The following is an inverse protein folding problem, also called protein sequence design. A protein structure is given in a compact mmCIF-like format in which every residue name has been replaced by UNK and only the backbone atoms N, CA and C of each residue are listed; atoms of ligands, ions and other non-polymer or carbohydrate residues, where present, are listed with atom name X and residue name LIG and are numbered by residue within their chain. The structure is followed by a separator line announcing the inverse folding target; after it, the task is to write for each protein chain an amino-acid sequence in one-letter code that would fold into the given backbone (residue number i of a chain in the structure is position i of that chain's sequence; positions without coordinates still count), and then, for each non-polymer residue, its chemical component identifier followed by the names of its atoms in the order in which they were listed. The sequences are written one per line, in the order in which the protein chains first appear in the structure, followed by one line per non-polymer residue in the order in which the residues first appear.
data_IF_916386150849
#
_entry.id   IF_916386150849
#
_cell.length_a   1.000
_cell.length_b   1.000
_cell.length_c   1.000
_cell.angle_alpha   90.00
_cell.angle_beta   90.00
_cell.angle_gamma   90.00
#
_symmetry.space_group_name_H-M   'P 1'
#
loop_
_entity.id
_entity.type
_entity.pdbx_description
1 polymer ?
#
# COMPACT_ATOMS: atom_id res chain seq x y z
N UNK A 1 9.06 57.60 15.06
CA UNK A 1 7.37 57.24 14.51
C UNK A 1 6.92 56.10 14.68
N UNK A 2 5.32 56.87 14.63
CA UNK A 2 4.58 55.81 15.48
C UNK A 2 3.84 53.87 14.37
N UNK A 3 4.02 53.04 15.51
CA UNK A 3 4.20 51.90 14.33
C UNK A 3 2.69 50.86 15.38
N UNK A 4 2.58 49.49 14.83
CA UNK A 4 1.46 48.96 14.96
C UNK A 4 2.58 48.04 15.85
N UNK A 5 2.32 47.18 16.55
CA UNK A 5 3.19 46.49 17.40
C UNK A 5 2.25 45.05 17.90
N UNK A 6 2.94 43.76 17.95
CA UNK A 6 2.60 42.14 17.86
C UNK A 6 3.42 42.19 19.65
N UNK A 7 3.09 42.15 20.84
CA UNK A 7 4.00 41.12 21.17
C UNK A 7 3.63 39.88 21.17
N UNK A 8 4.82 39.26 20.49
CA UNK A 8 4.65 37.49 20.40
C UNK A 8 4.91 36.85 21.90
N UNK A 9 3.74 35.67 21.41
CA UNK A 9 3.60 34.87 22.52
C UNK A 9 3.71 33.52 22.14
N UNK A 10 4.83 32.42 22.98
CA UNK A 10 4.88 31.03 22.44
C UNK A 10 3.64 30.52 22.22
N UNK A 11 2.99 29.94 21.39
CA UNK A 11 1.61 29.00 21.24
C UNK A 11 2.59 27.65 20.62
N UNK A 12 1.46 26.92 20.99
CA UNK A 12 1.61 25.38 20.76
C UNK A 12 1.26 25.12 19.35
N UNK A 13 1.72 25.71 17.90
CA UNK A 13 1.10 24.88 16.90
C UNK A 13 1.87 23.86 16.00
N UNK A 14 0.27 23.22 15.39
CA UNK A 14 0.95 22.09 14.75
C UNK A 14 2.13 22.15 13.74
N UNK A 15 2.41 21.00 13.39
CA UNK A 15 3.87 20.34 13.07
C UNK A 15 3.22 20.19 11.41
N UNK A 16 3.45 21.28 10.73
CA UNK A 16 2.34 20.99 9.16
C UNK A 16 3.73 20.77 8.18
N UNK A 17 4.00 19.56 7.47
CA UNK A 17 4.25 19.53 6.14
C UNK A 17 3.66 19.65 4.89
N UNK A 18 4.05 20.20 4.20
CA UNK A 18 3.36 20.17 2.64
C UNK A 18 4.46 19.55 1.48
N UNK A 19 3.52 18.02 0.54
CA UNK A 19 4.91 17.94 0.05
C UNK A 19 3.73 17.34 -1.25
N UNK A 20 4.22 17.12 -2.61
CA UNK A 20 3.08 16.27 -3.11
C UNK A 20 3.68 15.04 -3.54
N UNK A 21 2.62 14.35 -3.54
CA UNK A 21 2.47 12.47 -3.92
C UNK A 21 2.18 12.23 -4.71
N UNK A 22 2.46 10.65 -5.26
CA UNK A 22 1.71 10.12 -6.13
C UNK A 22 0.91 8.79 -5.66
N UNK A 23 -0.81 8.76 -5.87
CA UNK A 23 -1.34 8.01 -5.48
C UNK A 23 -0.76 6.31 -5.86
N UNK A 24 -1.26 5.54 -5.71
CA UNK A 24 -1.08 4.29 -5.62
C UNK A 24 -1.92 3.16 -5.48
N UNK A 25 -2.27 2.30 -6.21
CA UNK A 25 -3.09 1.14 -5.65
C UNK A 25 -2.46 -0.06 -4.40
N UNK A 26 -3.81 -0.23 -3.35
CA UNK A 26 -2.98 -1.08 -2.37
C UNK A 26 -2.31 -2.47 -3.17
N UNK A 27 -2.26 -2.47 -4.13
CA UNK A 27 -2.01 -3.68 -3.97
C UNK A 27 -2.27 -4.18 -5.91
N UNK A 28 -1.11 -4.78 -6.69
CA UNK A 28 -1.38 -4.63 -7.82
C UNK A 28 -0.84 -6.11 -8.12
N UNK A 29 -2.10 -6.82 -9.27
CA UNK A 29 -1.44 -8.37 -9.31
C UNK A 29 -1.81 -8.48 -10.91
N UNK A 30 -1.19 -9.08 -11.22
CA UNK A 30 -1.55 -9.97 -13.04
C UNK A 30 -1.77 -10.93 -12.28
N UNK A 31 -3.39 -10.91 -13.70
CA UNK A 31 -4.19 -12.29 -13.28
C UNK A 31 -3.40 -13.14 -14.74
N UNK A 32 -3.11 -14.27 -14.96
CA UNK A 32 -2.22 -14.70 -15.70
C UNK A 32 -3.00 -16.32 -15.26
N UNK A 33 -3.26 -17.15 -17.20
CA UNK A 33 -3.53 -18.82 -16.82
C UNK A 33 -2.29 -19.55 -16.49
N UNK A 34 -2.64 -20.93 -15.58
CA UNK A 34 -1.87 -21.66 -14.85
C UNK A 34 -1.58 -22.71 -15.95
N UNK A 35 -2.76 -23.21 -16.84
CA UNK A 35 -3.04 -23.85 -17.51
C UNK A 35 -2.70 -23.50 -19.07
N UNK A 36 -2.97 -24.18 -20.09
CA UNK A 36 -2.87 -23.99 -21.37
C UNK A 36 -4.51 -24.34 -22.42
N UNK A 37 -4.55 -23.67 -22.88
CA UNK A 37 -6.24 -23.86 -23.66
C UNK A 37 -6.15 -22.64 -24.42
N UNK A 38 -7.61 -22.94 -25.20
CA UNK A 38 -8.52 -21.56 -25.68
C UNK A 38 -9.07 -21.35 -24.78
N UNK A 39 -9.37 -19.91 -24.39
CA UNK A 39 -9.78 -18.67 -24.05
C UNK A 39 -11.29 -18.73 -24.19
N UNK A 40 -12.33 -19.22 -23.53
CA UNK A 40 -13.92 -19.57 -24.07
C UNK A 40 -14.19 -17.94 -23.88
N UNK A 41 -14.41 -17.34 -22.24
CA UNK A 41 -15.36 -16.57 -21.94
C UNK A 41 -14.71 -15.84 -21.04
N UNK A 42 -15.05 -14.25 -21.63
CA UNK A 42 -14.47 -13.12 -20.51
C UNK A 42 -15.72 -12.87 -19.67
N UNK A 43 -15.80 -13.31 -17.91
CA UNK A 43 -16.89 -13.09 -17.72
C UNK A 43 -17.25 -11.41 -16.83
N UNK A 44 -16.16 -10.46 -16.97
CA UNK A 44 -16.03 -9.14 -16.37
C UNK A 44 -16.19 -8.46 -17.17
N UNK A 45 -16.49 -6.75 -16.53
CA UNK A 45 -16.45 -5.55 -18.00
C UNK A 45 -15.12 -5.45 -17.22
N UNK A 46 -14.24 -4.43 -18.32
CA UNK A 46 -13.23 -3.90 -18.28
C UNK A 46 -12.91 -2.46 -17.72
N UNK A 47 -12.55 -2.14 -16.56
CA UNK A 47 -12.45 -1.42 -15.71
C UNK A 47 -13.61 -1.10 -14.79
N UNK A 48 -13.96 -2.77 -14.58
CA UNK A 48 -15.32 -2.50 -13.17
C UNK A 48 -14.64 -2.99 -11.90
N UNK A 49 -15.05 -3.06 -10.97
CA UNK A 49 -15.11 -3.41 -9.54
C UNK A 49 -15.16 -5.05 -9.59
N UNK A 50 -14.38 -6.21 -9.19
CA UNK A 50 -15.12 -7.45 -8.78
C UNK A 50 -14.66 -7.78 -6.93
N UNK A 51 -15.23 -8.66 -7.14
CA UNK A 51 -14.65 -9.27 -6.06
C UNK A 51 -13.51 -10.22 -5.58
N UNK A 52 -13.01 -10.73 -4.42
CA UNK A 52 -12.47 -12.15 -4.69
C UNK A 52 -13.38 -13.22 -4.51
N UNK A 53 -12.32 -13.87 -5.64
CA UNK A 53 -13.02 -15.38 -5.80
C UNK A 53 -13.89 -15.22 -6.96
N UNK A 54 -14.36 -13.93 -7.82
CA UNK A 54 -14.77 -13.86 -8.80
C UNK A 54 -14.24 -14.51 -9.89
N UNK A 55 -15.08 -15.13 -10.72
CA UNK A 55 -14.38 -15.92 -12.01
C UNK A 55 -14.24 -14.81 -12.92
N UNK A 56 -13.16 -14.50 -13.54
CA UNK A 56 -12.75 -13.57 -14.43
C UNK A 56 -12.66 -13.81 -16.00
N UNK A 57 -12.21 -15.37 -15.99
CA UNK A 57 -11.95 -16.37 -17.24
C UNK A 57 -12.50 -17.14 -17.15
N UNK A 58 -12.68 -18.00 -18.64
CA UNK A 58 -12.62 -19.78 -18.23
C UNK A 58 -12.15 -20.09 -19.90
N UNK A 59 -11.28 -21.38 -19.25
CA UNK A 59 -10.26 -21.92 -20.32
C UNK A 59 -11.30 -23.07 -20.73
N UNK A 60 -11.48 -23.49 -22.01
CA UNK A 60 -11.78 -24.77 -22.54
C UNK A 60 -11.07 -25.74 -21.29
N UNK A 61 -12.26 -26.21 -20.76
CA UNK A 61 -11.92 -27.32 -19.29
C UNK A 61 -12.50 -28.48 -20.30
N UNK A 62 -12.74 -28.74 -21.78
CA UNK A 62 -12.87 -30.23 -21.57
C UNK A 62 -11.62 -31.66 -22.01
N UNK A 63 -10.97 -30.97 -22.19
CA UNK A 63 -9.60 -31.80 -21.97
C UNK A 63 -9.06 -32.28 -20.37
N UNK A 64 -8.72 -30.95 -19.71
CA UNK A 64 -9.14 -31.43 -18.26
C UNK A 64 -10.27 -32.22 -17.72
N UNK A 65 -11.73 -32.06 -18.37
CA UNK A 65 -12.37 -33.09 -17.39
C UNK A 65 -12.13 -34.31 -17.73
N UNK A 66 -11.80 -34.66 -19.26
CA UNK A 66 -11.21 -36.08 -19.55
C UNK A 66 -10.20 -36.67 -18.82
N UNK A 67 -9.05 -35.84 -18.48
CA UNK A 67 -8.12 -36.35 -17.90
C UNK A 67 -8.66 -36.52 -16.17
N UNK A 68 -9.33 -35.77 -15.61
CA UNK A 68 -10.09 -36.24 -14.24
C UNK A 68 -10.43 -37.73 -14.63
N UNK A 69 -11.51 -37.92 -15.79
CA UNK A 69 -12.25 -38.77 -15.87
C UNK A 69 -11.45 -40.07 -15.84
N UNK A 70 -10.37 -40.08 -16.65
CA UNK A 70 -9.46 -41.12 -17.14
C UNK A 70 -8.50 -41.42 -15.90
N UNK A 71 -8.22 -40.41 -14.75
CA UNK A 71 -7.50 -40.70 -13.26
C UNK A 71 -8.83 -41.08 -12.39
N UNK A 72 -10.18 -40.96 -12.52
CA UNK A 72 -10.89 -41.85 -11.75
C UNK A 72 -10.97 -42.85 -12.18
N UNK A 73 -11.26 -43.21 -13.28
CA UNK A 73 -11.13 -44.49 -13.62
C UNK A 73 -9.77 -45.92 -13.29
N UNK A 74 -8.64 -44.84 -13.54
CA UNK A 74 -7.61 -45.74 -13.01
C UNK A 74 -7.43 -45.79 -11.43
N UNK A 75 -7.76 -44.86 -10.79
CA UNK A 75 -7.90 -45.22 -9.54
C UNK A 75 -8.96 -46.22 -8.96
N UNK A 76 -10.04 -46.60 -9.66
CA UNK A 76 -11.21 -47.26 -9.47
C UNK A 76 -10.70 -48.48 -9.72
N UNK A 77 -9.93 -48.56 -10.72
CA UNK A 77 -8.94 -50.16 -11.06
C UNK A 77 -7.82 -50.35 -10.09
N UNK A 78 -7.45 -49.57 -9.26
CA UNK A 78 -6.52 -50.13 -8.48
C UNK A 78 -7.16 -50.33 -7.37
N UNK A 79 -8.00 -49.58 -6.91
CA UNK A 79 -8.78 -49.94 -5.38
C UNK A 79 -9.86 -51.51 -5.89
N UNK A 80 -9.98 -52.28 -7.08
CA UNK A 80 -10.32 -53.32 -7.17
C UNK A 80 -9.38 -54.40 -6.86
N UNK A 81 -8.23 -54.16 -7.89
CA UNK A 81 -6.87 -54.57 -7.11
C UNK A 81 -6.23 -55.05 -5.98
N UNK A 82 -6.47 -53.66 -5.01
CA UNK A 82 -6.30 -53.85 -3.63
C UNK A 82 -7.43 -54.99 -2.94
N UNK A 83 -8.65 -54.67 -3.10
CA UNK A 83 -9.84 -55.39 -2.82
C UNK A 83 -9.43 -56.77 -3.02
N UNK A 84 -9.50 -57.26 -4.14
CA UNK A 84 -8.74 -58.58 -4.36
C UNK A 84 -7.67 -59.19 -3.64
N UNK A 85 -6.63 -58.28 -3.46
CA UNK A 85 -5.27 -58.55 -2.66
C UNK A 85 -5.92 -58.47 -1.28
N UNK A 86 -6.21 -57.86 -0.54
CA UNK A 86 -6.50 -57.70 1.04
C UNK A 86 -7.40 -59.23 1.25
N UNK A 87 -8.29 -59.83 0.17
CA UNK A 87 -9.64 -60.76 0.12
C UNK A 87 -8.55 -61.96 0.04
N UNK A 88 -6.84 -62.02 -0.61
CA UNK A 88 -6.10 -63.67 -0.75
C UNK A 88 -5.59 -63.81 0.66
N UNK A 89 -5.04 -62.38 0.83
CA UNK A 89 -4.14 -61.92 2.05
C UNK A 89 -4.73 -62.95 3.14
N UNK A 90 -6.45 -62.31 3.51
CA UNK A 90 -7.52 -62.47 4.45
C UNK A 90 -8.06 -64.23 4.26
N UNK A 91 -7.45 -64.37 3.29
CA UNK A 91 -8.28 -66.29 2.76
C UNK A 91 -7.04 -66.80 3.22
N UNK A 92 -5.29 -66.35 3.01
CA UNK A 92 -4.81 -67.58 3.44
C UNK A 92 -4.41 -67.07 4.78
N UNK A 93 -4.70 -66.21 5.58
CA UNK A 93 -4.09 -66.29 7.21
C UNK A 93 -4.40 -67.59 7.95
N UNK A 94 -5.78 -68.11 8.04
CA UNK A 94 -6.34 -69.44 8.46
C UNK A 94 -5.19 -70.49 8.30
N UNK A 95 -5.62 -70.46 7.30
CA UNK A 95 -4.71 -71.85 6.41
C UNK A 95 -3.15 -72.17 6.63
N UNK A 96 -2.56 -70.79 7.04
CA UNK A 96 -1.29 -71.09 7.68
C UNK A 96 -1.22 -71.50 9.13
N UNK A 97 -2.61 -70.87 10.04
CA UNK A 97 -2.51 -71.63 11.53
C UNK A 97 -3.17 -73.22 11.34
N UNK A 98 -3.56 -73.55 10.30
CA UNK A 98 -3.99 -75.36 10.46
C UNK A 98 -2.64 -75.67 9.27
N UNK A 99 -1.43 -75.21 8.99
CA UNK A 99 -0.38 -75.74 8.74
C UNK A 99 -1.26 -76.24 7.52
N UNK A 100 -2.04 -75.92 6.41
CA UNK A 100 -2.21 -76.22 5.14
C UNK A 100 -1.15 -75.37 3.89
N UNK A 101 -0.88 -74.34 4.44
CA UNK A 101 -0.09 -73.70 3.49
C UNK A 101 1.51 -72.91 4.26
N UNK A 102 2.63 -72.78 3.54
CA UNK A 102 3.08 -72.12 4.01
C UNK A 102 3.40 -70.68 4.48
N UNK A 103 4.51 -70.24 5.48
CA UNK A 103 4.31 -68.94 6.06
C UNK A 103 4.48 -67.86 4.91
N UNK A 104 5.33 -68.29 3.93
CA UNK A 104 6.22 -67.96 2.88
C UNK A 104 4.97 -66.91 1.61
N UNK A 105 4.09 -68.13 1.49
CA UNK A 105 2.60 -67.97 0.72
C UNK A 105 1.82 -66.43 1.42
N UNK A 106 1.66 -66.74 2.99
CA UNK A 106 0.66 -65.37 3.31
C UNK A 106 1.95 -64.34 2.91
N UNK A 107 3.25 -64.02 3.58
CA UNK A 107 3.76 -63.27 3.71
C UNK A 107 3.69 -62.63 2.08
N UNK A 108 4.32 -63.11 1.05
CA UNK A 108 3.46 -63.03 -0.25
C UNK A 108 2.34 -62.31 -1.25
N UNK A 109 1.27 -62.58 -0.11
CA UNK A 109 -0.26 -62.22 -0.39
C UNK A 109 -0.30 -60.75 0.46
N UNK A 110 0.52 -60.62 2.20
CA UNK A 110 0.62 -59.51 2.57
C UNK A 110 1.77 -58.42 1.76
N UNK A 111 2.69 -58.71 1.27
CA UNK A 111 3.34 -57.63 0.25
C UNK A 111 2.76 -57.30 -0.58
N UNK A 112 1.93 -58.19 -1.12
CA UNK A 112 1.16 -57.95 -2.43
C UNK A 112 -0.03 -56.40 -2.37
N UNK A 113 -0.87 -56.86 -1.03
CA UNK A 113 -1.36 -56.21 -0.73
C UNK A 113 -1.12 -54.44 -0.16
N UNK A 114 -0.14 -54.64 0.48
CA UNK A 114 0.85 -53.61 1.07
C UNK A 114 1.31 -52.34 -0.76
N UNK A 115 1.91 -53.10 -1.60
CA UNK A 115 2.25 -53.20 -2.85
C UNK A 115 0.87 -52.44 -3.34
N UNK A 116 -0.32 -53.15 -3.16
CA UNK A 116 -1.78 -52.18 -3.97
C UNK A 116 -2.29 -51.42 -3.15
N UNK A 117 -1.93 -51.14 -1.69
CA UNK A 117 -1.81 -50.07 -1.41
C UNK A 117 -1.13 -48.50 -1.82
N UNK A 118 0.34 -49.13 -1.75
CA UNK A 118 0.94 -47.77 -2.54
C UNK A 118 0.69 -47.35 -3.69
N UNK A 119 -0.30 -48.48 -4.35
CA UNK A 119 -0.71 -47.97 -5.82
C UNK A 119 -1.95 -47.56 -5.49
N UNK A 120 -2.54 -47.32 -5.06
CA UNK A 120 -4.08 -46.49 -4.58
C UNK A 120 -2.95 -45.08 -4.53
N UNK A 121 -2.31 -45.09 -3.77
CA UNK A 121 -1.78 -43.73 -3.18
C UNK A 121 -1.04 -42.78 -4.50
N UNK A 122 -0.57 -43.37 -5.15
CA UNK A 122 -0.03 -43.03 -6.51
C UNK A 122 -1.25 -42.50 -7.61
N UNK A 123 -2.11 -43.37 -7.50
CA UNK A 123 -3.48 -42.96 -8.63
C UNK A 123 -4.26 -41.91 -7.74
N UNK A 124 -4.39 -41.89 -6.33
CA UNK A 124 -5.08 -40.90 -5.44
C UNK A 124 -4.37 -39.46 -5.90
N UNK A 125 -2.70 -39.54 -6.21
CA UNK A 125 -2.19 -38.45 -6.12
C UNK A 125 -2.35 -37.60 -7.77
N UNK A 126 -2.17 -38.68 -8.84
CA UNK A 126 -3.15 -38.63 -10.05
C UNK A 126 -4.13 -37.75 -10.45
N UNK A 127 -5.20 -38.17 -9.52
CA UNK A 127 -6.39 -37.42 -9.63
C UNK A 127 -6.53 -36.38 -9.26
N UNK A 128 -6.08 -35.96 -8.22
CA UNK A 128 -5.75 -34.76 -7.73
C UNK A 128 -5.03 -33.62 -7.96
N UNK A 129 -3.80 -33.75 -9.44
CA UNK A 129 -3.21 -33.39 -10.17
C UNK A 129 -3.88 -32.98 -11.42
N UNK A 130 -4.70 -33.76 -11.83
CA UNK A 130 -5.87 -33.67 -12.91
C UNK A 130 -7.07 -32.59 -12.32
N UNK A 131 -7.54 -32.89 -10.99
CA UNK A 131 -8.73 -31.57 -10.43
C UNK A 131 -7.88 -30.74 -10.36
N UNK A 132 -7.18 -30.34 -9.67
CA UNK A 132 -6.23 -28.92 -9.62
C UNK A 132 -6.37 -28.24 -11.00
N UNK A 133 -5.70 -29.26 -12.42
CA UNK A 133 -5.24 -28.59 -13.49
C UNK A 133 -6.87 -28.30 -14.00
N UNK A 134 -7.61 -29.14 -14.04
CA UNK A 134 -9.05 -28.97 -13.89
C UNK A 134 -9.68 -27.25 -13.22
N UNK A 135 -9.03 -27.35 -11.86
CA UNK A 135 -9.45 -26.16 -11.47
C UNK A 135 -9.05 -24.52 -11.98
N UNK A 136 -7.62 -24.65 -12.32
CA UNK A 136 -7.21 -23.57 -13.27
C UNK A 136 -7.97 -23.48 -14.64
N UNK A 137 -8.52 -23.85 -14.42
CA UNK A 137 -9.33 -23.36 -16.44
C UNK A 137 -10.44 -22.51 -15.95
N UNK A 138 -10.44 -22.58 -14.79
CA UNK A 138 -11.42 -21.33 -13.93
C UNK A 138 -10.45 -20.02 -13.33
N UNK A 139 -10.19 -18.83 -14.51
CA UNK A 139 -9.24 -18.27 -13.55
C UNK A 139 -9.89 -17.08 -12.85
N UNK A 140 -9.75 -17.03 -11.48
CA UNK A 140 -10.86 -15.86 -10.54
C UNK A 140 -9.99 -15.03 -10.14
N UNK A 141 -10.21 -13.75 -9.81
CA UNK A 141 -10.13 -13.23 -8.98
C UNK A 141 -9.16 -12.96 -7.48
N UNK A 142 -8.25 -13.01 -7.23
CA UNK A 142 -7.29 -12.93 -6.06
C UNK A 142 -7.61 -11.98 -4.89
N UNK A 143 -7.74 -10.97 -5.15
CA UNK A 143 -7.92 -9.60 -4.66
C UNK A 143 -9.23 -9.19 -5.28
N UNK A 144 -9.91 -8.39 -4.51
CA UNK A 144 -10.78 -7.48 -4.59
C UNK A 144 -10.29 -6.25 -5.10
N UNK A 145 -10.71 -5.71 -6.37
CA UNK A 145 -10.35 -4.32 -7.09
C UNK A 145 -10.75 -4.04 -8.68
N UNK A 146 -10.23 -3.31 -9.08
CA UNK A 146 -10.65 -2.74 -10.18
C UNK A 146 -9.52 -3.94 -11.52
N UNK A 147 -10.54 -3.74 -12.47
CA UNK A 147 -10.02 -5.19 -13.71
C UNK A 147 -9.30 -3.96 -14.42
N UNK A 148 -8.17 -4.06 -15.29
CA UNK A 148 -7.63 -3.96 -16.21
C UNK A 148 -8.58 -3.84 -17.46
N UNK A 149 -8.29 -3.63 -18.78
CA UNK A 149 -8.29 -4.40 -19.83
C UNK A 149 -8.29 -5.61 -20.09
N UNK A 150 -9.13 -6.66 -20.77
CA UNK A 150 -8.44 -7.85 -21.41
C UNK A 150 -7.22 -7.50 -22.46
N UNK A 151 -5.67 -8.18 -21.84
CA UNK A 151 -4.74 -8.57 -22.89
C UNK A 151 -5.36 -9.47 -24.11
N UNK A 152 -6.32 -10.18 -23.62
CA UNK A 152 -6.24 -11.33 -24.79
C UNK A 152 -7.63 -11.69 -24.96
N UNK A 153 -8.41 -11.94 -26.33
CA UNK A 153 -9.73 -11.67 -26.98
C UNK A 153 -9.98 -13.44 -26.71
N UNK A 154 -11.20 -13.62 -26.46
CA UNK A 154 -11.85 -14.88 -26.67
C UNK A 154 -12.22 -15.37 -27.84
N UNK A 155 -11.56 -17.13 -28.14
CA UNK A 155 -11.12 -17.64 -29.00
C UNK A 155 -9.27 -17.98 -29.06
N UNK A 156 -8.58 -17.09 -28.09
CA UNK A 156 -7.15 -17.53 -28.49
C UNK A 156 -6.63 -17.92 -27.40
N UNK A 157 -5.86 -18.95 -28.20
CA UNK A 157 -5.16 -19.98 -27.30
C UNK A 157 -4.11 -18.99 -26.52
N UNK A 158 -3.90 -19.36 -24.84
CA UNK A 158 -3.05 -18.90 -23.89
C UNK A 158 -2.25 -20.41 -23.79
N UNK A 159 -0.95 -19.51 -23.42
CA UNK A 159 0.34 -20.69 -23.17
C UNK A 159 0.69 -20.13 -21.37
N UNK A 160 1.02 -21.28 -20.88
CA UNK A 160 1.08 -21.18 -19.33
C UNK A 160 2.61 -20.89 -18.95
N UNK A 161 3.33 -20.83 -20.15
CA UNK A 161 4.70 -20.76 -19.71
C UNK A 161 5.50 -19.55 -20.75
N UNK A 162 4.50 -18.54 -21.23
CA UNK A 162 5.05 -17.34 -22.11
C UNK A 162 3.99 -16.15 -21.46
N UNK A 163 4.56 -14.91 -22.24
CA UNK A 163 3.56 -13.91 -22.52
C UNK A 163 2.13 -14.05 -23.03
N UNK A 164 1.94 -14.66 -23.61
CA UNK A 164 0.52 -15.56 -23.39
C UNK A 164 -0.61 -15.67 -22.39
N UNK A 165 0.41 -16.00 -21.61
CA UNK A 165 -0.41 -16.33 -19.79
C UNK A 165 -0.96 -15.07 -19.31
N UNK A 166 -0.60 -13.87 -19.59
CA UNK A 166 -1.17 -12.47 -19.04
C UNK A 166 -2.46 -12.05 -19.38
N UNK A 167 -3.30 -12.10 -18.86
CA UNK A 167 -4.76 -11.99 -19.20
C UNK A 167 -5.33 -10.51 -18.95
N UNK A 168 -4.96 -10.29 -17.86
CA UNK A 168 -5.45 -8.69 -16.79
C UNK A 168 -4.89 -8.30 -16.22
N UNK A 169 -5.09 -7.17 -15.72
CA UNK A 169 -4.29 -6.64 -14.45
C UNK A 169 -4.97 -6.68 -13.31
N UNK A 170 -5.15 -6.43 -12.40
CA UNK A 170 -6.05 -6.00 -11.12
C UNK A 170 -5.35 -4.62 -10.08
N UNK A 171 -6.22 -3.69 -9.75
CA UNK A 171 -5.42 -3.03 -9.09
C UNK A 171 -6.12 -2.77 -7.69
N UNK A 172 -6.30 -2.88 -6.32
CA UNK A 172 -6.74 -2.77 -5.67
C UNK A 172 -6.85 -1.30 -4.50
N UNK A 173 -7.61 -0.24 -5.74
CA UNK A 173 -7.69 0.84 -5.54
C UNK A 173 -8.79 1.50 -4.02
N UNK A 174 -9.38 0.15 -3.01
CA UNK A 174 -9.60 0.94 -1.82
C UNK A 174 -9.18 -0.42 -0.40
N UNK A 175 -8.12 -0.25 0.24
CA UNK A 175 -7.92 1.25 0.40
C UNK A 175 -6.77 1.54 -0.51
N UNK A 176 -6.23 3.05 -1.07
CA UNK A 176 -5.13 3.76 -1.81
C UNK A 176 -4.07 4.23 -1.08
N UNK A 177 -2.85 4.37 -1.48
CA UNK A 177 -1.96 4.45 -1.29
C UNK A 177 -1.44 5.88 -1.42
N UNK A 178 -0.81 6.60 -0.88
CA UNK A 178 -0.13 7.88 -1.66
C UNK A 178 1.21 7.82 -1.24
N UNK A 179 2.27 7.86 -2.13
CA UNK A 179 3.51 7.93 -2.02
C UNK A 179 3.99 9.20 -2.28
N UNK A 180 4.86 9.92 -0.76
CA UNK A 180 5.83 10.92 -1.34
C UNK A 180 6.96 10.91 -0.75
N UNK A 181 7.90 11.87 -0.88
CA UNK A 181 9.58 12.61 -0.17
C UNK A 181 9.21 13.57 0.36
N UNK A 182 10.01 13.32 1.64
CA UNK A 182 10.11 14.70 2.36
C UNK A 182 12.32 14.59 2.22
N UNK A 183 12.15 15.97 2.24
CA UNK A 183 13.23 16.22 3.06
C UNK A 183 13.88 16.15 4.26
N UNK A 184 15.05 15.63 4.01
CA UNK A 184 15.66 14.87 5.33
C UNK A 184 15.49 16.02 6.85
N UNK A 185 16.02 17.28 6.80
CA UNK A 185 15.37 17.91 7.44
C UNK A 185 14.18 18.28 8.00
N UNK A 186 13.01 18.03 7.05
CA UNK A 186 11.52 18.26 7.17
C UNK A 186 11.05 16.64 7.80
N UNK A 187 11.49 15.36 7.42
CA UNK A 187 11.64 13.94 7.83
C UNK A 187 11.64 14.50 9.74
N UNK A 188 13.69 14.58 9.43
CA UNK A 188 13.82 15.04 11.32
C UNK A 188 12.81 15.56 12.49
N UNK A 189 11.72 16.68 11.78
CA UNK A 189 11.00 17.55 12.33
C UNK A 189 9.69 16.72 12.88
N UNK A 190 9.93 15.19 12.49
CA UNK A 190 8.91 14.47 12.35
C UNK A 190 9.00 13.04 13.03
N UNK A 191 10.32 12.70 12.90
CA UNK A 191 11.08 11.59 13.27
C UNK A 191 10.90 11.06 15.03
N UNK A 192 10.15 9.92 14.56
CA UNK A 192 10.10 9.19 16.29
C UNK A 192 7.92 9.60 16.71
N UNK A 193 7.73 10.31 15.44
CA UNK A 193 6.00 10.91 15.60
C UNK A 193 5.41 10.80 14.47
N UNK A 194 5.70 9.55 13.69
CA UNK A 194 5.34 9.02 12.51
C UNK A 194 4.05 8.04 12.74
N UNK A 195 4.10 7.55 13.50
CA UNK A 195 3.03 6.37 14.25
C UNK A 195 1.35 7.25 14.16
N UNK A 196 1.97 8.82 15.06
CA UNK A 196 1.19 9.44 15.27
C UNK A 196 0.83 10.63 14.17
N UNK A 197 1.61 10.55 13.36
CA UNK A 197 1.68 11.61 12.57
C UNK A 197 -0.31 11.04 11.71
N UNK A 198 -0.51 12.35 11.31
CA UNK A 198 -1.85 12.13 10.36
C UNK A 198 -1.47 12.65 8.84
N UNK A 199 -2.38 12.09 7.55
CA UNK A 199 -2.05 12.84 7.00
C UNK A 199 -3.20 13.53 6.38
N UNK A 200 -3.06 14.44 5.73
CA UNK A 200 -4.28 15.14 4.94
C UNK A 200 -4.12 15.51 3.26
N UNK A 201 -5.22 14.57 2.62
CA UNK A 201 -5.37 15.08 1.04
C UNK A 201 -5.66 16.62 0.92
N UNK A 202 -5.57 17.63 0.10
CA UNK A 202 -5.63 18.86 -0.23
C UNK A 202 -5.72 19.43 -1.35
N UNK A 203 -7.16 19.46 -1.74
CA UNK A 203 -7.19 20.13 -3.34
C UNK A 203 -6.62 21.04 -3.39
N UNK A 204 -7.31 21.50 -5.42
CA UNK A 204 -6.41 22.90 -5.85
C UNK A 204 -6.85 23.64 -5.03
N UNK A 205 -8.10 24.05 -4.73
CA UNK A 205 -8.60 24.71 -3.90
C UNK A 205 -7.83 25.31 -2.77
N UNK A 206 -6.94 24.15 -2.19
CA UNK A 206 -6.30 25.06 -0.49
C UNK A 206 -7.14 23.65 0.43
N UNK A 207 -8.44 23.46 0.47
CA UNK A 207 -9.78 22.26 0.82
C UNK A 207 -9.01 21.42 1.35
N UNK A 208 -9.44 20.85 2.20
CA UNK A 208 -9.00 19.41 3.12
C UNK A 208 -10.16 18.49 1.81
N UNK A 209 -9.45 17.32 0.89
CA UNK A 209 -10.23 16.43 0.32
C UNK A 209 -9.99 15.29 1.07
N UNK A 210 -8.86 14.70 2.07
CA UNK A 210 -9.39 13.64 2.80
C UNK A 210 -8.29 13.87 4.27
N UNK A 211 -9.00 13.33 5.45
CA UNK A 211 -8.05 13.55 6.54
C UNK A 211 -7.99 12.63 7.27
N UNK A 212 -8.17 11.31 6.78
CA UNK A 212 -7.70 9.75 7.30
C UNK A 212 -6.72 9.49 7.21
N UNK A 213 -5.45 10.10 6.59
CA UNK A 213 -4.47 9.03 6.27
C UNK A 213 -3.53 8.72 7.51
N UNK A 214 -3.23 7.87 7.23
CA UNK A 214 -2.28 7.17 8.36
C UNK A 214 -0.80 6.98 7.48
N UNK A 215 0.36 7.78 8.50
CA UNK A 215 1.74 6.79 7.56
C UNK A 215 1.72 5.37 8.07
N UNK A 216 1.88 4.16 6.57
CA UNK A 216 2.22 2.73 6.88
C UNK A 216 3.67 2.12 6.44
N UNK A 217 3.80 3.19 6.04
CA UNK A 217 6.10 2.72 5.50
C UNK A 217 6.43 4.15 5.78
N UNK A 218 7.51 4.02 6.17
CA UNK A 218 8.73 4.96 6.46
C UNK A 218 10.22 4.54 5.42
N UNK A 219 10.73 5.24 4.55
CA UNK A 219 12.05 4.41 4.19
C UNK A 219 13.16 4.62 5.29
N UNK A 220 13.74 3.52 5.42
CA UNK A 220 14.60 2.69 5.91
C UNK A 220 16.21 3.90 5.57
N UNK A 221 15.81 4.57 4.49
CA UNK A 221 17.33 5.24 3.77
C UNK A 221 16.89 6.87 3.57
N UNK A 222 17.75 7.65 3.14
CA UNK A 222 17.66 8.78 2.39
C UNK A 222 18.06 8.26 1.26
N UNK A 223 17.21 9.04 -0.34
CA UNK A 223 17.89 9.21 -1.36
C UNK A 223 19.05 10.17 -1.43
N UNK A 224 20.22 9.33 -1.50
CA UNK A 224 21.53 10.09 -1.38
C UNK A 224 21.30 11.40 -2.77
N UNK A 225 20.96 10.99 -4.02
CA UNK A 225 20.96 11.98 -4.56
C UNK A 225 19.32 13.34 -4.96
N UNK A 226 18.51 13.18 -4.26
CA UNK A 226 17.84 14.36 -3.68
C UNK A 226 17.68 14.81 -2.37
N UNK A 227 18.74 13.98 -1.48
CA UNK A 227 18.43 14.52 0.26
C UNK A 227 16.82 13.76 1.00
N UNK A 228 16.04 12.69 0.08
CA UNK A 228 14.90 12.95 0.73
C UNK A 228 14.61 11.40 1.65
N UNK A 229 13.88 11.00 2.07
CA UNK A 229 13.51 10.28 3.20
C UNK A 229 11.76 9.61 1.93
N UNK A 230 11.54 8.85 1.88
CA UNK A 230 10.67 8.03 1.25
C UNK A 230 9.55 7.65 2.43
N UNK A 231 8.46 8.27 2.05
CA UNK A 231 7.23 7.95 2.97
C UNK A 231 5.81 7.01 2.45
N UNK A 232 4.93 6.52 2.88
CA UNK A 232 3.91 6.19 2.19
C UNK A 232 2.94 6.40 3.44
N UNK A 233 1.63 7.05 2.71
CA UNK A 233 0.33 6.97 3.59
C UNK A 233 -0.60 6.06 2.97
N UNK A 234 -1.34 5.52 3.88
CA UNK A 234 -3.06 4.81 3.11
C UNK A 234 -4.37 5.61 3.27
N UNK A 235 -4.78 5.79 2.46
CA UNK A 235 -6.49 6.28 2.90
C UNK A 235 -7.89 5.26 2.25
N UNK A 236 -9.03 5.65 2.43
CA UNK A 236 -10.08 4.69 2.55
C UNK A 236 -10.27 5.48 0.81
N UNK A 237 -11.02 4.44 0.18
CA UNK A 237 -11.19 5.31 -1.21
C UNK A 237 -12.67 4.41 -1.53
N UNK A 238 -13.45 4.33 -0.74
CA UNK A 238 -14.48 3.61 -1.08
C UNK A 238 -15.20 4.24 -2.40
N UNK A 239 -14.92 5.65 -3.19
CA UNK A 239 -15.80 6.35 -3.77
C UNK A 239 -14.90 6.29 -4.74
N UNK A 240 -13.96 5.82 -4.94
CA UNK A 240 -12.59 5.42 -6.16
C UNK A 240 -12.48 7.17 -6.65
N UNK A 241 -12.41 7.73 -5.43
CA UNK A 241 -12.01 9.46 -5.72
C UNK A 241 -10.64 9.92 -6.53
N UNK A 242 -9.87 8.71 -5.74
CA UNK A 242 -8.77 9.04 -6.30
C UNK A 242 -7.52 7.82 -6.81
N UNK A 243 -7.21 7.96 -8.26
CA UNK A 243 -6.43 6.88 -9.47
C UNK A 243 -5.32 7.27 -8.84
N UNK A 244 -4.86 5.41 -9.10
CA UNK A 244 -3.94 5.18 -8.95
C UNK A 244 -2.90 5.90 -10.51
N UNK A 245 -1.91 6.18 -9.99
CA UNK A 245 -0.88 7.53 -10.91
C UNK A 245 -1.25 8.83 -10.83
N UNK A 246 -2.24 9.19 -10.29
CA UNK A 246 -2.63 10.90 -10.02
C UNK A 246 -1.83 11.46 -9.01
N UNK A 247 -1.39 12.62 -9.57
CA UNK A 247 -0.11 12.95 -8.52
C UNK A 247 -1.76 14.23 -7.18
N UNK A 248 -1.07 13.90 -6.20
CA UNK A 248 -2.00 15.02 -4.90
C UNK A 248 -1.23 15.87 -4.16
N UNK A 249 -1.62 16.59 -3.45
CA UNK A 249 -1.25 17.56 -2.42
C UNK A 249 -1.32 16.52 -1.01
N UNK A 250 -0.20 16.16 -0.19
CA UNK A 250 -0.22 15.45 0.74
C UNK A 250 -0.12 17.07 2.04
N UNK A 251 -0.53 16.83 3.05
CA UNK A 251 -0.05 17.72 4.71
C UNK A 251 -0.38 16.87 5.61
N UNK A 252 1.01 16.69 5.78
CA UNK A 252 1.63 15.60 6.97
C UNK A 252 1.50 16.83 8.52
N UNK A 253 0.78 16.04 9.37
CA UNK A 253 0.82 16.56 10.51
C UNK A 253 0.88 15.92 12.14
N UNK A 254 2.18 16.41 12.70
CA UNK A 254 2.93 15.63 13.18
C UNK A 254 3.04 15.60 14.57
N UNK A 255 2.47 16.18 14.94
CA UNK A 255 2.22 16.75 16.56
C UNK A 255 2.11 18.20 16.97
N UNK A 256 2.73 18.86 17.53
CA UNK A 256 2.85 20.11 18.23
C UNK A 256 3.97 20.83 18.59
N UNK A 257 4.71 21.83 18.23
CA UNK A 257 5.72 22.26 18.79
C UNK A 257 5.31 23.89 18.96
N UNK A 258 6.21 24.47 20.17
CA UNK A 258 5.94 25.64 20.66
C UNK A 258 7.23 26.40 19.26
N UNK A 259 6.37 27.42 18.90
CA UNK A 259 6.69 28.77 18.27
C UNK A 259 5.81 29.55 18.39
N UNK A 260 6.24 30.98 17.90
CA UNK A 260 5.80 32.40 17.66
C UNK A 260 5.03 32.43 16.61
N UNK A 261 3.86 32.85 16.07
CA UNK A 261 2.53 33.10 14.98
C UNK A 261 3.30 34.43 14.95
N UNK A 262 3.43 35.43 14.01
CA UNK A 262 3.99 36.61 13.42
C UNK A 262 3.43 36.85 11.93
N UNK A 263 2.05 37.76 11.74
CA UNK A 263 1.52 37.94 10.96
C UNK A 263 2.87 37.99 9.49
N UNK A 264 2.48 37.32 7.97
CA UNK A 264 3.17 37.01 6.98
C UNK A 264 3.97 38.92 6.35
N UNK A 265 2.85 39.50 6.83
CA UNK A 265 3.50 40.88 6.47
C UNK A 265 4.65 41.63 7.25
N UNK A 266 4.76 41.24 8.57
CA UNK A 266 6.06 41.94 9.32
C UNK A 266 7.03 40.72 8.97
N UNK A 267 7.38 39.30 8.27
CA UNK A 267 8.28 38.86 7.98
C UNK A 267 9.07 39.58 6.27
N UNK A 268 10.33 39.68 6.53
CA UNK A 268 11.16 40.50 5.56
C UNK A 268 12.05 39.96 4.96
N UNK A 269 12.02 39.73 3.35
CA UNK A 269 13.04 39.05 3.24
C UNK A 269 14.95 39.67 3.01
N UNK A 270 15.78 39.75 3.68
CA UNK A 270 17.03 39.62 3.28
C UNK A 270 17.53 39.48 2.56
N UNK A 271 18.90 39.28 1.79
CA UNK A 271 19.38 39.04 1.34
C UNK A 271 19.82 37.56 1.84
N UNK A 272 20.57 37.36 3.02
CA UNK A 272 21.08 36.12 3.33
C UNK A 272 20.09 35.28 4.48
N UNK A 273 18.53 36.15 4.94
CA UNK A 273 18.17 35.66 6.11
C UNK A 273 16.34 36.10 5.55
N UNK A 274 15.39 35.65 6.55
CA UNK A 274 14.29 36.59 6.84
C UNK A 274 14.47 36.83 8.06
N UNK A 275 14.14 38.04 7.79
CA UNK A 275 13.96 39.54 9.44
C UNK A 275 12.67 39.61 9.55
N UNK A 276 12.39 39.84 11.24
CA UNK A 276 11.76 40.64 11.51
C UNK A 276 11.50 41.87 12.22
N UNK A 277 11.27 43.28 11.98
CA UNK A 277 11.79 44.30 12.89
C UNK A 277 11.16 44.10 14.60
N UNK A 278 11.77 44.15 15.52
CA UNK A 278 11.10 44.71 16.70
C UNK A 278 11.94 45.91 17.44
N UNK A 279 11.24 46.23 18.09
CA UNK A 279 11.56 47.48 18.96
C UNK A 279 12.53 47.09 20.59
N UNK A 280 13.63 47.67 20.44
CA UNK A 280 14.76 47.36 21.18
C UNK A 280 14.09 48.07 23.01
N UNK A 281 15.07 47.89 23.88
CA UNK A 281 14.60 48.43 24.96
C UNK A 281 15.13 50.01 24.88
N UNK A 282 15.36 50.68 23.65
CA UNK A 282 15.94 52.04 23.70
C UNK A 282 15.16 52.72 22.73
N UNK A 283 13.64 51.78 22.45
CA UNK A 283 13.03 52.93 21.77
C UNK A 283 12.74 52.48 20.22
N UNK A 284 14.20 51.98 19.71
CA UNK A 284 14.31 51.88 18.43
C UNK A 284 13.81 50.33 17.60
N UNK A 285 14.20 50.89 16.62
CA UNK A 285 13.93 49.11 15.29
C UNK A 285 14.88 48.38 15.14
N UNK A 286 15.14 47.31 15.77
CA UNK A 286 16.04 46.48 15.55
C UNK A 286 15.59 45.44 14.69
N UNK A 287 16.30 44.81 13.77
CA UNK A 287 16.33 43.83 12.90
C UNK A 287 16.67 42.89 13.31
N UNK A 288 16.10 41.70 13.52
CA UNK A 288 16.44 40.18 14.61
C UNK A 288 15.94 39.07 13.19
N UNK A 289 16.92 38.50 12.96
CA UNK A 289 16.97 37.66 12.09
C UNK A 289 16.08 36.46 12.72
N UNK A 290 15.25 36.09 11.82
CA UNK A 290 14.46 34.80 12.26
C UNK A 290 14.17 33.18 11.42
N UNK A 291 13.98 32.45 11.63
CA UNK A 291 13.58 31.04 11.07
C UNK A 291 12.38 30.83 11.28
N UNK A 292 11.37 31.37 9.90
CA UNK A 292 10.21 30.86 9.47
C UNK A 292 10.10 29.46 9.31
N UNK A 293 9.14 28.48 9.36
CA UNK A 293 9.44 27.32 8.54
C UNK A 293 8.32 27.29 8.27
N UNK A 294 6.83 27.40 8.53
CA UNK A 294 5.60 27.12 7.88
C UNK A 294 4.81 28.33 8.17
N UNK A 295 3.72 28.21 7.22
CA UNK A 295 2.54 29.20 7.53
C UNK A 295 1.12 28.93 7.89
N UNK A 296 0.33 29.45 8.74
CA UNK A 296 -0.75 29.02 9.48
C UNK A 296 -1.61 30.32 9.50
N UNK A 297 -2.83 29.90 7.56
CA UNK A 297 -3.28 30.99 7.75
C UNK A 297 -2.69 32.08 7.08
N UNK A 298 -2.30 33.44 7.87
CA UNK A 298 -1.94 34.77 7.57
C UNK A 298 -0.77 34.91 8.36
N UNK A 299 -0.40 34.25 9.00
CA UNK A 299 0.88 33.64 10.39
C UNK A 299 2.04 33.27 9.60
N UNK A 300 2.85 33.50 9.47
CA UNK A 300 4.64 33.03 9.84
C UNK A 300 4.82 32.08 11.19
N UNK A 301 5.27 30.74 11.64
CA UNK A 301 5.36 29.87 12.37
C UNK A 301 7.15 29.78 12.43
N UNK A 302 7.02 31.05 13.28
CA UNK A 302 8.85 31.29 13.94
C UNK A 302 8.95 30.30 14.90
N UNK A 303 10.11 29.69 14.79
CA UNK A 303 10.78 28.10 15.46
C UNK A 303 11.80 29.23 16.26
N UNK A 304 12.64 29.72 15.56
CA UNK A 304 14.04 30.11 16.27
C UNK A 304 14.04 32.30 15.90
N UNK A 305 14.98 32.81 16.95
CA UNK A 305 15.01 33.67 16.52
C UNK A 305 14.66 35.50 17.28
N UNK A 306 13.24 34.60 17.81
CA UNK A 306 12.18 35.43 18.96
C UNK A 306 12.01 35.11 20.24
N UNK A 307 11.87 36.06 20.81
CA UNK A 307 12.18 35.59 22.80
C UNK A 307 10.54 35.89 22.71
N UNK A 308 10.04 34.98 23.74
CA UNK A 308 8.77 35.43 24.51
C UNK A 308 8.54 37.14 25.06
N UNK A 309 7.47 37.74 24.31
CA UNK A 309 7.33 39.26 25.08
C UNK A 309 7.86 40.12 23.96
N UNK A 310 8.79 39.67 22.86
CA UNK A 310 9.49 40.42 21.78
C UNK A 310 8.01 41.17 21.01
N UNK A 311 8.65 42.70 20.86
CA UNK A 311 7.70 43.67 20.25
C UNK A 311 7.72 43.68 18.92
N UNK A 312 7.43 42.89 18.04
CA UNK A 312 7.10 42.96 16.57
C UNK A 312 6.40 44.01 15.85
N UNK A 313 7.04 44.72 14.78
CA UNK A 313 6.46 45.73 14.19
C UNK A 313 5.65 45.20 13.20
N UNK A 314 4.41 45.26 12.64
CA UNK A 314 3.90 44.57 12.00
C UNK A 314 3.09 45.82 10.59
N UNK A 315 3.39 47.03 11.05
CA UNK A 315 2.91 47.93 9.65
C UNK A 315 4.28 48.78 9.88
N UNK A 316 3.94 49.77 8.27
CA UNK A 316 4.97 50.91 7.97
C UNK A 316 6.41 49.93 7.82
N UNK A 317 6.52 48.89 7.71
CA UNK A 317 8.01 48.13 7.35
C UNK A 317 8.54 48.78 6.23
N UNK A 318 8.31 49.14 5.48
CA UNK A 318 9.01 50.10 4.32
C UNK A 318 9.71 51.39 4.51
N UNK A 319 9.07 51.90 5.30
CA UNK A 319 9.60 53.34 5.69
C UNK A 319 10.54 53.20 7.24
N UNK A 320 10.89 52.03 7.66
CA UNK A 320 11.72 51.42 8.90
C UNK A 320 12.78 50.95 8.45
N UNK A 321 13.97 51.64 8.94
CA UNK A 321 14.97 50.92 9.35
C UNK A 321 15.86 50.72 10.21
N UNK A 322 16.67 49.77 10.86
CA UNK A 322 17.83 49.89 11.58
C UNK A 322 18.24 51.06 12.41
N UNK A 323 17.54 51.61 13.41
CA UNK A 323 17.49 51.99 14.60
C UNK A 323 16.71 53.52 14.57
N UNK A 324 16.00 53.09 14.07
CA UNK A 324 14.90 54.45 13.65
C UNK A 324 13.92 54.38 14.95
N UNK A 325 13.98 55.89 15.69
CA UNK A 325 13.18 55.99 16.87
C UNK A 325 11.44 55.24 16.07
N UNK A 326 11.29 54.37 17.29
CA UNK A 326 9.52 54.02 16.72
C UNK A 326 8.95 54.02 18.06
N UNK A 327 7.91 54.62 18.05
CA UNK A 327 6.11 54.48 19.51
C UNK A 327 5.29 53.80 19.06
N UNK A 328 4.89 52.86 19.93
CA UNK A 328 4.11 51.54 20.18
C UNK A 328 2.78 52.93 19.69
N UNK A 329 1.87 52.38 19.23
CA UNK A 329 0.43 52.80 19.15
C UNK A 329 -0.69 51.92 19.57
N UNK A 330 0.09 50.56 19.55
CA UNK A 330 -1.21 50.03 20.35
C UNK A 330 -1.59 49.99 21.35
N UNK A 331 -1.67 50.59 22.38
CA UNK A 331 -1.87 50.74 23.60
C UNK A 331 -2.79 52.04 24.25
N UNK A 332 -3.66 52.87 22.73
CA UNK A 332 -4.60 53.29 22.66
C UNK A 332 -5.86 53.34 22.53
#
# INVERSE_FOLDING_TARGET
MPVTVLQVAAEKVPVSLDTVGQAEGSREVEIRARVNGILEKRLFQEGAAVAPGQTLFEIDAAPYELAVQEAKAALQQERVKRELADSDAKRLGPLVEEKAISQRELDQAVANAKQATASIAMAEAKLKDAELNLSYTKITAPIGGITGRALRSEGSLVTAANESALLTTMTQVNPIWVRFSLAESDYDRIRGKERQARVQLVATDGSIAADNGRLNFTGSTVDAKLGTVQLRAEFTNPAQRWMPGQFVKARILAGEQVAMLVPQAAVLQSEQSRIVMTIGPDGKAKPKPVQASSWIGNKAVVTAGLEEGDKVIVDNLVKIRAGTPVQDKTGK
#
